data_IF_016884072547
#
_entry.id   IF_016884072547
#
_cell.length_a   1.000
_cell.length_b   1.000
_cell.length_c   1.000
_cell.angle_alpha   90.00
_cell.angle_beta   90.00
_cell.angle_gamma   90.00
#
_symmetry.space_group_name_H-M   'P 1'
#
loop_
_entity.id
_entity.type
_entity.pdbx_description
1 polymer ?
#
# COMPACT_ATOMS: atom_id res chain seq x y z
N UNK A 1 1.23 9.14 -25.47
CA UNK A 1 0.16 9.57 -26.13
C UNK A 1 -0.72 10.22 -25.73
N UNK A 2 -1.05 9.82 -24.24
CA UNK A 2 -1.18 10.68 -23.74
C UNK A 2 -1.98 12.78 -24.15
N UNK A 3 -0.86 13.20 -24.25
CA UNK A 3 -0.47 14.47 -24.97
C UNK A 3 -0.73 14.68 -26.34
N UNK A 4 -0.75 13.47 -26.81
CA UNK A 4 -1.57 14.04 -28.19
C UNK A 4 -2.67 13.80 -28.60
N UNK A 5 -3.60 12.69 -27.77
CA UNK A 5 -5.33 12.66 -27.68
C UNK A 5 -5.42 14.22 -27.25
N UNK A 6 -5.10 14.61 -26.23
CA UNK A 6 -5.20 15.97 -25.38
C UNK A 6 -4.88 17.22 -26.36
N UNK A 7 -4.14 17.12 -27.43
CA UNK A 7 -3.90 18.28 -28.66
C UNK A 7 -4.61 18.30 -29.70
N UNK A 8 -5.10 16.70 -29.96
CA UNK A 8 -6.20 16.47 -31.14
C UNK A 8 -7.86 16.65 -30.85
N UNK A 9 -8.15 16.69 -29.47
CA UNK A 9 -9.26 16.95 -28.95
C UNK A 9 -9.46 18.41 -29.14
N UNK A 10 -8.30 19.01 -28.42
CA UNK A 10 -8.85 20.40 -28.68
C UNK A 10 -8.48 21.23 -30.00
N UNK A 11 -8.14 20.39 -31.06
CA UNK A 11 -7.76 21.25 -32.36
C UNK A 11 -9.37 20.81 -32.88
N UNK A 12 -9.91 19.27 -33.27
CA UNK A 12 -11.33 18.95 -32.94
C UNK A 12 -12.20 19.85 -32.51
N UNK A 13 -12.16 20.95 -31.19
CA UNK A 13 -13.35 21.63 -30.65
C UNK A 13 -13.10 22.80 -31.28
N UNK A 14 -11.65 23.30 -31.85
CA UNK A 14 -11.48 24.22 -32.56
C UNK A 14 -11.98 24.45 -33.73
N UNK A 15 -12.06 23.54 -34.88
CA UNK A 15 -12.43 23.12 -36.07
C UNK A 15 -14.39 23.30 -36.07
N UNK A 16 -14.59 22.85 -34.91
CA UNK A 16 -16.35 22.62 -34.57
C UNK A 16 -16.70 24.01 -34.62
N UNK A 17 -15.91 25.06 -34.45
CA UNK A 17 -16.17 26.45 -33.47
C UNK A 17 -15.98 27.11 -34.62
N UNK A 18 -15.37 27.18 -35.76
CA UNK A 18 -14.96 27.36 -36.99
C UNK A 18 -16.28 27.01 -38.16
N UNK A 19 -16.47 25.90 -37.92
CA UNK A 19 -17.92 25.39 -39.03
C UNK A 19 -18.98 25.57 -38.60
N UNK A 20 -19.61 26.38 -37.87
CA UNK A 20 -20.14 27.23 -37.09
C UNK A 20 -21.00 28.71 -38.09
N UNK A 21 -20.18 28.67 -39.32
CA UNK A 21 -20.78 29.83 -40.18
C UNK A 21 -21.88 29.30 -41.11
N UNK A 22 -21.83 28.11 -41.43
CA UNK A 22 -22.44 27.42 -42.08
C UNK A 22 -24.01 27.04 -41.97
N UNK A 23 -24.90 27.65 -41.65
CA UNK A 23 -26.67 27.19 -41.27
C UNK A 23 -26.96 25.67 -40.93
N UNK A 24 -26.45 25.76 -39.81
CA UNK A 24 -27.76 24.53 -39.15
C UNK A 24 -28.44 25.90 -37.56
N UNK A 25 -29.68 26.02 -37.28
CA UNK A 25 -29.97 26.16 -36.13
C UNK A 25 -29.56 26.03 -35.11
N UNK A 26 -28.65 25.53 -34.19
CA UNK A 26 -28.04 24.44 -33.16
C UNK A 26 -28.95 25.47 -31.93
N UNK A 27 -29.46 24.65 -31.93
CA UNK A 27 -30.53 24.78 -30.43
C UNK A 27 -30.01 25.06 -29.40
N UNK A 28 -29.88 25.97 -27.94
CA UNK A 28 -29.93 25.51 -26.73
C UNK A 28 -30.36 24.46 -25.99
N UNK A 29 -31.29 23.46 -26.63
CA UNK A 29 -31.08 22.17 -26.50
C UNK A 29 -30.33 21.07 -26.83
N UNK A 30 -29.33 21.68 -28.12
CA UNK A 30 -28.53 20.39 -28.19
C UNK A 30 -27.30 21.05 -27.87
N UNK A 31 -26.85 22.59 -27.43
CA UNK A 31 -25.98 22.95 -26.49
C UNK A 31 -25.60 22.17 -24.78
N UNK A 32 -26.96 22.44 -24.59
CA UNK A 32 -27.26 21.89 -23.45
C UNK A 32 -27.28 20.05 -23.09
N UNK A 33 -27.70 19.61 -24.06
CA UNK A 33 -27.17 18.23 -24.20
C UNK A 33 -26.19 17.62 -24.70
N UNK A 34 -25.13 18.67 -25.32
CA UNK A 34 -23.60 18.24 -25.40
C UNK A 34 -22.96 18.29 -24.63
N UNK A 35 -23.32 19.51 -23.57
CA UNK A 35 -22.79 19.51 -21.92
C UNK A 35 -23.18 18.56 -21.38
N UNK A 36 -24.18 18.16 -21.33
CA UNK A 36 -24.43 16.93 -20.23
C UNK A 36 -23.98 15.79 -20.64
N UNK A 37 -23.80 15.73 -21.90
CA UNK A 37 -22.99 14.56 -22.21
C UNK A 37 -21.28 14.52 -22.10
N UNK A 38 -21.28 15.81 -22.44
CA UNK A 38 -19.38 15.83 -21.95
C UNK A 38 -18.57 15.92 -20.40
N UNK A 39 -20.37 16.18 -19.46
CA UNK A 39 -20.15 15.90 -18.17
C UNK A 39 -19.98 14.61 -18.10
N UNK A 40 -21.13 13.66 -18.38
CA UNK A 40 -21.28 12.41 -17.96
C UNK A 40 -19.92 11.70 -18.48
N UNK A 41 -19.29 11.90 -19.52
CA UNK A 41 -18.26 11.18 -20.22
C UNK A 41 -16.95 11.97 -19.22
N UNK A 42 -16.92 12.99 -18.66
CA UNK A 42 -15.63 13.49 -18.15
C UNK A 42 -15.94 12.63 -16.76
N UNK A 43 -17.09 12.74 -15.97
CA UNK A 43 -17.35 12.14 -14.32
C UNK A 43 -16.67 10.31 -15.05
N UNK A 44 -17.08 10.14 -15.83
CA UNK A 44 -16.76 8.65 -16.24
C UNK A 44 -15.83 8.30 -16.74
N UNK A 45 -15.13 8.83 -17.19
CA UNK A 45 -13.16 9.08 -17.02
C UNK A 45 -12.58 9.28 -15.77
N UNK A 46 -13.31 10.42 -14.89
CA UNK A 46 -12.54 10.31 -13.82
C UNK A 46 -12.83 9.67 -12.32
N UNK A 47 -13.78 8.51 -12.66
CA UNK A 47 -14.11 7.81 -11.49
C UNK A 47 -13.55 6.67 -12.01
N UNK A 48 -12.37 6.75 -10.94
CA UNK A 48 -11.32 5.19 -10.47
C UNK A 48 -11.89 4.30 -10.51
N UNK A 49 -11.59 3.40 -10.96
CA UNK A 49 -11.89 2.06 -11.31
C UNK A 49 -11.69 1.22 -9.98
N UNK A 50 -12.83 1.21 -8.99
CA UNK A 50 -12.86 0.03 -7.83
C UNK A 50 -11.81 -0.49 -8.07
N UNK A 51 -11.08 -1.22 -6.89
CA UNK A 51 -10.24 -2.61 -6.54
C UNK A 51 -10.79 -3.90 -6.72
N UNK A 52 -12.28 -3.41 -6.03
CA UNK A 52 -13.10 -4.66 -5.76
C UNK A 52 -13.56 -5.02 -7.30
N UNK A 53 -13.92 -4.36 -7.99
CA UNK A 53 -14.46 -4.73 -9.25
C UNK A 53 -12.92 -5.13 -10.36
N UNK A 54 -11.66 -4.98 -10.11
CA UNK A 54 -10.88 -5.22 -10.53
C UNK A 54 -10.49 -6.12 -10.55
N UNK A 55 -10.55 -6.87 -8.74
CA UNK A 55 -10.32 -8.28 -8.43
C UNK A 55 -11.07 -9.18 -9.28
N UNK A 56 -12.43 -8.70 -9.02
CA UNK A 56 -13.76 -9.72 -9.58
C UNK A 56 -13.31 -9.76 -11.27
N UNK A 57 -13.15 -8.61 -11.66
CA UNK A 57 -12.89 -9.25 -13.19
C UNK A 57 -11.64 -10.18 -13.67
N UNK A 58 -10.82 -9.86 -12.67
CA UNK A 58 -9.49 -10.58 -13.46
C UNK A 58 -9.91 -12.10 -12.50
N UNK A 59 -10.66 -12.29 -11.84
CA UNK A 59 -11.22 -13.79 -11.05
C UNK A 59 -9.62 -14.04 -9.93
N UNK A 60 -9.10 -13.20 -9.31
CA UNK A 60 -7.45 -13.23 -8.74
C UNK A 60 -7.64 -12.16 -7.72
N UNK A 61 -6.89 -12.37 -6.65
CA UNK A 61 -6.77 -11.61 -5.83
C UNK A 61 -5.25 -11.10 -6.05
N UNK A 62 -4.60 -9.89 -5.79
CA UNK A 62 -2.72 -10.03 -5.51
C UNK A 62 -3.05 -9.70 -3.95
N UNK A 63 -2.22 -10.39 -3.31
CA UNK A 63 -1.95 -10.44 -1.80
C UNK A 63 -0.51 -9.36 -1.31
N UNK A 64 -0.47 -8.78 -0.92
CA UNK A 64 0.76 -8.39 -0.39
C UNK A 64 1.36 -8.34 0.85
N UNK A 65 2.20 -9.74 0.78
CA UNK A 65 2.71 -10.70 2.11
C UNK A 65 4.02 -10.28 2.58
N UNK A 66 4.62 -10.57 3.81
CA UNK A 66 5.75 -10.85 4.17
C UNK A 66 6.56 -12.19 3.80
N UNK A 67 7.31 -12.62 3.82
CA UNK A 67 7.99 -14.05 3.95
C UNK A 67 8.80 -15.05 4.80
N UNK A 68 9.45 -13.85 5.46
CA UNK A 68 10.32 -14.13 6.61
C UNK A 68 10.06 -13.85 7.75
N UNK A 69 8.56 -13.89 8.15
CA UNK A 69 8.20 -13.72 9.81
C UNK A 69 7.27 -15.00 10.04
N UNK A 70 7.68 -16.11 10.73
CA UNK A 70 7.47 -17.36 11.07
C UNK A 70 5.71 -16.86 12.10
N UNK A 71 4.78 -17.42 12.14
CA UNK A 71 3.51 -16.94 12.19
C UNK A 71 2.87 -16.10 11.91
N UNK A 72 3.25 -15.32 11.16
CA UNK A 72 2.79 -14.37 10.38
C UNK A 72 2.98 -14.35 9.12
N UNK A 73 3.61 -13.92 7.98
CA UNK A 73 3.84 -14.22 6.73
C UNK A 73 5.27 -14.84 6.89
N UNK A 74 4.81 -16.32 6.60
CA UNK A 74 6.48 -17.35 6.17
C UNK A 74 5.89 -17.88 5.01
N UNK A 75 6.98 -17.75 4.13
CA UNK A 75 7.30 -18.77 2.92
C UNK A 75 8.22 -19.83 3.50
N UNK A 76 8.37 -21.09 3.77
CA UNK A 76 9.05 -22.37 3.73
C UNK A 76 9.61 -22.30 2.46
N UNK A 77 11.34 -22.34 2.56
CA UNK A 77 12.09 -22.01 0.75
C UNK A 77 11.77 -23.64 0.58
N UNK A 78 12.09 -24.60 1.46
CA UNK A 78 12.28 -26.17 1.83
C UNK A 78 10.97 -26.77 0.68
N UNK A 79 9.96 -26.35 0.96
CA UNK A 79 8.40 -26.83 0.64
C UNK A 79 7.84 -25.76 -0.28
N UNK A 80 8.14 -24.47 -0.52
CA UNK A 80 7.41 -23.56 -0.96
C UNK A 80 6.29 -23.17 -0.65
N UNK A 81 5.98 -24.02 0.95
CA UNK A 81 4.69 -23.40 0.90
C UNK A 81 4.41 -22.66 2.13
N UNK A 82 3.41 -21.73 2.13
CA UNK A 82 3.18 -20.16 2.83
C UNK A 82 2.57 -20.53 4.05
N UNK A 83 2.59 -20.24 4.58
CA UNK A 83 1.89 -20.02 6.37
C UNK A 83 2.09 -18.76 7.09
N UNK A 84 1.00 -18.84 8.02
CA UNK A 84 0.58 -17.76 9.28
C UNK A 84 -0.64 -16.91 9.21
N UNK A 85 -0.64 -16.01 9.94
CA UNK A 85 -1.88 -15.34 9.88
C UNK A 85 -1.96 -14.49 8.77
N UNK A 86 -1.32 -13.86 8.83
CA UNK A 86 -1.51 -12.67 7.19
C UNK A 86 -1.86 -13.67 5.91
N UNK A 87 -1.29 -14.74 5.75
CA UNK A 87 -1.47 -15.63 4.68
C UNK A 87 -2.78 -16.19 4.95
N UNK A 88 -3.62 -16.65 6.24
CA UNK A 88 -4.68 -16.14 6.58
C UNK A 88 -5.87 -15.30 6.15
N UNK A 89 -5.16 -14.77 6.50
CA UNK A 89 -6.44 -13.47 6.57
C UNK A 89 -6.55 -13.17 4.77
N UNK A 90 -5.22 -13.53 4.23
CA UNK A 90 -5.28 -13.17 2.58
C UNK A 90 -6.18 -14.65 2.06
N UNK A 91 -6.27 -15.53 2.33
CA UNK A 91 -7.00 -16.91 2.27
C UNK A 91 -8.78 -16.15 2.54
N UNK A 92 -8.67 -15.64 3.58
CA UNK A 92 -10.01 -15.39 3.85
C UNK A 92 -10.91 -14.13 3.21
N UNK A 93 -9.80 -12.78 3.13
CA UNK A 93 -10.22 -11.83 2.11
C UNK A 93 -10.79 -12.56 0.92
N UNK A 94 -9.99 -13.41 0.19
CA UNK A 94 -10.48 -14.10 -1.14
C UNK A 94 -11.75 -14.84 -1.12
N UNK A 95 -11.64 -16.01 -0.24
CA UNK A 95 -13.27 -16.13 -0.01
C UNK A 95 -14.39 -15.33 0.48
N UNK A 96 -13.83 -14.21 0.72
CA UNK A 96 -15.52 -13.36 1.38
C UNK A 96 -15.66 -12.85 -0.18
N UNK A 97 -14.75 -12.83 -0.63
CA UNK A 97 -14.87 -12.31 -2.71
C UNK A 97 -15.37 -13.35 -3.45
N UNK A 98 -15.87 -14.46 -2.84
CA UNK A 98 -16.06 -15.45 -3.90
C UNK A 98 -15.05 -16.16 -4.43
N UNK A 99 -13.76 -16.17 -4.46
CA UNK A 99 -12.85 -16.67 -4.96
C UNK A 99 -12.15 -17.81 -4.14
N UNK A 100 -11.52 -18.62 -4.74
CA UNK A 100 -11.02 -19.98 -4.32
C UNK A 100 -9.81 -19.48 -3.26
N UNK A 101 -9.39 -19.69 -1.98
CA UNK A 101 -8.82 -19.10 -1.82
C UNK A 101 -7.78 -19.91 -1.69
N UNK A 102 -7.52 -21.24 -2.16
CA UNK A 102 -6.14 -21.69 -2.53
C UNK A 102 -5.48 -21.69 -3.70
N UNK A 103 -6.35 -21.11 -4.69
CA UNK A 103 -5.90 -21.14 -6.24
C UNK A 103 -6.10 -19.97 -6.63
N UNK A 104 -6.73 -18.76 -5.95
CA UNK A 104 -7.29 -17.32 -6.87
C UNK A 104 -6.39 -16.14 -5.97
N UNK A 105 -5.66 -16.25 -5.23
CA UNK A 105 -4.73 -15.58 -4.58
C UNK A 105 -3.71 -15.61 -5.10
N UNK A 106 -2.79 -14.56 -5.66
CA UNK A 106 -1.50 -14.65 -5.55
C UNK A 106 -0.42 -13.66 -4.44
N UNK A 107 0.50 -14.37 -4.27
CA UNK A 107 0.97 -13.70 -3.13
C UNK A 107 2.36 -13.17 -3.61
N UNK A 108 2.19 -11.93 -3.28
CA UNK A 108 3.00 -10.91 -3.79
C UNK A 108 4.31 -10.90 -2.86
N UNK A 109 5.56 -10.81 -2.59
CA UNK A 109 6.69 -10.01 -1.25
C UNK A 109 6.45 -8.94 -1.80
N UNK A 110 5.99 -8.35 -0.47
CA UNK A 110 6.15 -6.65 0.16
C UNK A 110 6.90 -6.38 1.23
N UNK A 111 7.99 -5.08 1.38
CA UNK A 111 8.93 -5.12 1.84
C UNK A 111 8.70 -4.40 3.33
N UNK A 112 9.22 -3.80 3.90
CA UNK A 112 9.05 -2.68 4.51
C UNK A 112 8.88 -1.55 3.97
N UNK A 113 9.97 -1.01 3.01
CA UNK A 113 10.37 -0.02 1.45
C UNK A 113 9.17 0.32 0.90
N UNK A 114 8.57 -0.88 0.15
CA UNK A 114 8.40 -0.61 -0.65
C UNK A 114 6.62 -1.39 -1.13
N UNK A 115 6.66 -1.81 0.22
CA UNK A 115 4.82 -1.99 0.09
C UNK A 115 3.39 -1.39 -0.22
N UNK A 116 3.94 0.15 0.43
CA UNK A 116 3.11 1.09 0.10
C UNK A 116 3.10 1.88 -1.47
N UNK A 117 4.09 1.64 -2.15
CA UNK A 117 4.26 2.29 -3.14
C UNK A 117 3.49 0.59 -4.56
N UNK A 118 3.46 -0.30 -3.75
CA UNK A 118 2.90 -1.52 -4.44
C UNK A 118 1.72 -2.00 -4.10
N UNK A 119 1.12 -0.93 -3.10
CA UNK A 119 -0.37 -0.73 -3.60
C UNK A 119 -0.74 0.40 -4.09
N UNK A 120 -0.42 1.04 -4.03
CA UNK A 120 -0.03 2.91 -4.71
C UNK A 120 -0.49 2.44 -6.34
N UNK A 121 0.34 1.56 -6.59
CA UNK A 121 0.44 1.47 -8.18
C UNK A 121 -0.71 0.29 -8.76
N UNK A 122 -1.19 -0.32 -7.58
CA UNK A 122 -1.92 -1.32 -8.29
C UNK A 122 -1.04 -3.27 -8.50
N UNK A 123 0.31 -2.81 -7.69
CA UNK A 123 0.94 -4.11 -8.05
C UNK A 123 0.08 -5.17 -6.76
N UNK A 124 -0.08 -4.78 -6.26
CA UNK A 124 -0.99 -5.48 -4.83
C UNK A 124 -2.41 -4.87 -4.56
N UNK A 125 -3.71 -5.59 -4.60
CA UNK A 125 -4.58 -5.03 -4.89
C UNK A 125 -4.79 -4.76 -2.95
N UNK A 126 -4.34 -5.82 -2.25
CA UNK A 126 -4.20 -5.50 -0.67
C UNK A 126 -3.33 -5.86 0.52
N UNK A 127 -2.77 -5.21 1.24
CA UNK A 127 -1.47 -5.58 1.30
C UNK A 127 -2.39 -6.02 3.28
N UNK A 128 -1.78 -7.27 3.21
CA UNK A 128 -1.82 -8.01 4.57
C UNK A 128 -0.40 -8.68 4.97
N UNK A 129 0.23 -7.81 5.78
CA UNK A 129 1.26 -7.98 6.62
C UNK A 129 1.47 -7.40 8.01
N UNK A 130 2.44 -7.65 8.43
CA UNK A 130 2.40 -6.43 10.24
C UNK A 130 3.02 -5.47 9.56
N UNK A 131 2.18 -4.57 9.30
CA UNK A 131 1.78 -3.43 9.17
C UNK A 131 1.25 -2.50 10.16
N UNK A 132 1.98 -1.29 10.92
CA UNK A 132 1.43 -0.67 11.91
C UNK A 132 0.73 0.20 11.40
N UNK A 133 -0.81 0.38 11.87
CA UNK A 133 -1.80 1.54 11.68
C UNK A 133 -1.37 2.66 11.87
N UNK A 134 -0.82 3.81 11.42
CA UNK A 134 -0.57 5.35 11.83
C UNK A 134 -1.34 6.03 11.07
N UNK A 135 -1.72 6.86 11.72
CA UNK A 135 -2.20 8.30 11.18
C UNK A 135 -1.40 8.63 9.89
N UNK A 136 -0.21 9.04 9.72
CA UNK A 136 0.61 9.17 8.47
C UNK A 136 0.31 8.09 7.44
N UNK A 137 0.25 7.24 7.70
CA UNK A 137 0.18 6.11 6.78
C UNK A 137 -1.30 6.15 6.36
N UNK A 138 -1.82 6.39 7.28
CA UNK A 138 -3.90 6.29 6.54
C UNK A 138 -4.08 7.37 5.83
N UNK A 139 -3.49 8.83 6.15
CA UNK A 139 -3.39 10.33 5.69
C UNK A 139 -2.60 10.40 3.88
N UNK A 140 -1.39 9.86 4.50
CA UNK A 140 -0.51 10.68 3.50
C UNK A 140 0.29 9.57 2.80
N UNK A 141 -0.41 8.32 2.35
CA UNK A 141 0.26 6.94 1.82
C UNK A 141 -0.85 6.35 0.35
N UNK A 142 -2.33 7.07 0.54
CA UNK A 142 -3.49 6.68 -0.46
C UNK A 142 -3.23 5.36 0.03
N UNK A 143 -3.75 4.97 1.13
CA UNK A 143 -3.98 3.80 1.59
C UNK A 143 -5.11 3.80 2.89
N UNK A 144 -6.05 3.26 2.66
CA UNK A 144 -7.26 2.96 4.14
C UNK A 144 -7.02 1.98 4.89
N UNK A 145 -7.14 2.11 5.76
CA UNK A 145 -6.00 0.42 6.89
C UNK A 145 -8.05 -0.49 7.06
N UNK A 146 -8.29 -1.28 6.47
CA UNK A 146 -9.31 -1.53 7.08
C UNK A 146 -10.14 -1.91 8.00
N UNK A 147 -8.79 -2.52 8.72
CA UNK A 147 -9.02 -3.28 10.37
C UNK A 147 -7.71 -3.34 10.66
N UNK A 148 -7.58 -3.68 12.29
CA UNK A 148 -6.58 -4.20 12.59
C UNK A 148 -6.64 -6.09 13.23
N UNK A 149 -5.45 -6.74 12.58
CA UNK A 149 -5.89 -7.94 12.79
C UNK A 149 -5.13 -8.64 13.75
N UNK A 150 -3.99 -7.99 14.13
CA UNK A 150 -2.90 -8.28 15.52
C UNK A 150 -2.66 -6.83 16.27
N UNK A 151 -2.72 -7.19 17.69
CA UNK A 151 -1.90 -6.45 18.64
C UNK A 151 -0.86 -6.91 18.96
N UNK A 152 0.42 -5.89 18.74
CA UNK A 152 1.45 -6.17 18.93
C UNK A 152 2.30 -4.69 19.48
N UNK A 153 3.67 -5.25 19.84
CA UNK A 153 4.99 -4.42 20.68
C UNK A 153 6.02 -4.18 20.19
N UNK A 154 6.58 -3.35 20.80
CA UNK A 154 8.41 -3.02 19.98
C UNK A 154 9.18 -3.58 20.91
N UNK A 155 10.26 -4.41 21.06
CA UNK A 155 11.45 -4.95 22.06
C UNK A 155 12.34 -4.86 21.21
N UNK A 156 13.25 -4.98 21.84
CA UNK A 156 14.97 -4.97 21.69
C UNK A 156 15.91 -6.15 22.29
N UNK A 157 15.75 -7.04 21.21
CA UNK A 157 16.59 -8.10 21.68
C UNK A 157 18.56 -8.21 21.63
N UNK A 158 19.08 -8.08 22.60
CA UNK A 158 20.20 -8.13 22.92
C UNK A 158 21.55 -9.05 23.42
N UNK A 159 22.16 -8.80 23.45
CA UNK A 159 23.72 -9.63 23.65
C UNK A 159 23.65 -9.58 25.02
N UNK A 160 23.38 -10.73 25.86
CA UNK A 160 23.72 -10.76 27.27
C UNK A 160 25.34 -10.12 27.87
N UNK A 161 26.46 -11.45 27.24
CA UNK A 161 27.35 -11.09 27.21
C UNK A 161 27.85 -9.75 26.72
N UNK A 162 27.34 -8.96 25.51
CA UNK A 162 27.52 -7.74 25.60
C UNK A 162 27.47 -6.11 26.18
N UNK A 163 26.42 -6.71 26.45
CA UNK A 163 25.45 -5.49 27.02
C UNK A 163 24.74 -5.99 28.51
N UNK A 164 25.24 -6.67 29.32
CA UNK A 164 24.72 -7.09 30.65
C UNK A 164 23.93 -6.34 31.44
N UNK A 165 24.08 -4.64 31.14
CA UNK A 165 23.17 -3.88 32.32
C UNK A 165 21.96 -3.32 31.06
N UNK A 166 21.62 -3.72 29.82
CA UNK A 166 20.53 -4.19 29.75
C UNK A 166 19.74 -4.75 29.67
N UNK A 167 20.31 -6.27 29.55
CA UNK A 167 19.69 -7.48 30.01
C UNK A 167 19.24 -7.27 31.37
N UNK A 168 20.00 -7.59 32.36
CA UNK A 168 19.56 -7.01 33.77
C UNK A 168 18.84 -6.18 34.35
N UNK A 169 18.63 -5.05 33.50
CA UNK A 169 18.04 -4.66 33.64
C UNK A 169 16.39 -4.27 32.76
N UNK A 170 16.03 -4.76 31.68
CA UNK A 170 15.67 -4.73 31.30
C UNK A 170 14.90 -3.79 30.57
N UNK A 171 16.29 -2.78 30.12
CA UNK A 171 16.24 -1.54 29.93
C UNK A 171 17.04 -1.16 28.49
N UNK A 172 16.38 -0.52 27.67
CA UNK A 172 17.20 -0.12 26.24
C UNK A 172 18.04 1.03 26.97
N UNK A 173 17.85 1.26 28.03
CA UNK A 173 18.84 2.71 29.13
C UNK A 173 20.36 2.30 28.78
N UNK A 174 20.70 0.92 29.00
CA UNK A 174 21.74 0.31 28.77
C UNK A 174 22.80 0.27 27.73
N UNK A 175 21.98 1.01 26.17
CA UNK A 175 22.42 0.31 25.26
C UNK A 175 23.40 1.78 24.59
N UNK A 176 24.05 2.35 25.40
CA UNK A 176 24.61 3.53 24.96
C UNK A 176 25.98 2.97 23.51
N UNK A 177 26.16 3.62 23.05
CA UNK A 177 27.17 3.02 21.86
C UNK A 177 26.35 2.07 21.10
N UNK A 178 25.13 1.38 20.94
CA UNK A 178 25.54 0.51 20.63
C UNK A 178 24.64 0.41 18.76
N UNK A 179 25.09 -0.57 18.50
CA UNK A 179 25.23 -0.53 16.76
C UNK A 179 23.43 -1.91 17.44
N UNK A 180 22.32 -1.36 16.42
CA UNK A 180 21.03 -1.73 16.55
C UNK A 180 20.73 -2.01 15.24
N UNK A 181 20.22 -3.04 15.04
CA UNK A 181 19.72 -3.42 13.63
C UNK A 181 18.21 -3.53 13.78
N UNK A 182 18.01 -2.51 12.77
CA UNK A 182 16.62 -2.18 12.70
C UNK A 182 15.69 -2.41 10.81
N UNK A 183 14.74 -2.87 10.57
CA UNK A 183 14.08 -3.09 9.15
C UNK A 183 13.62 -1.24 8.68
N UNK A 184 14.50 -1.01 7.34
CA UNK A 184 13.87 0.12 6.70
C UNK A 184 12.55 0.21 6.72
N UNK A 185 12.06 1.78 7.03
CA UNK A 185 10.87 2.10 6.47
C UNK A 185 9.97 1.79 7.44
N UNK A 186 10.37 1.61 8.80
CA UNK A 186 9.21 1.06 10.29
C UNK A 186 9.15 1.66 10.57
N UNK A 187 7.56 1.48 11.32
CA UNK A 187 7.37 2.17 12.70
C UNK A 187 8.61 2.22 14.27
N UNK A 188 9.09 0.47 13.31
CA UNK A 188 10.39 0.68 14.87
C UNK A 188 11.36 1.22 14.83
N UNK A 189 11.99 1.95 13.30
CA UNK A 189 12.99 2.29 13.14
C UNK A 189 12.61 3.99 13.79
N UNK A 190 11.72 4.49 13.90
CA UNK A 190 11.08 5.88 13.85
C UNK A 190 11.01 5.92 15.39
N UNK A 191 10.29 5.06 16.19
CA UNK A 191 10.18 4.79 17.69
C UNK A 191 11.68 4.46 18.01
N UNK A 192 12.38 4.21 17.76
CA UNK A 192 14.38 3.82 18.23
C UNK A 192 14.72 4.73 18.01
N UNK A 193 14.71 5.93 16.75
CA UNK A 193 15.60 7.69 17.04
C UNK A 193 14.88 7.96 18.23
N UNK A 194 13.15 8.06 17.87
CA UNK A 194 12.90 8.97 18.73
C UNK A 194 13.11 8.56 20.38
N UNK A 195 13.01 7.42 20.57
CA UNK A 195 13.21 7.02 22.51
C UNK A 195 14.97 7.74 22.75
N UNK A 196 15.59 6.59 21.77
CA UNK A 196 17.39 7.25 22.18
C UNK A 196 17.47 8.20 22.16
N UNK A 197 17.20 9.66 20.68
CA UNK A 197 17.68 10.79 20.61
C UNK A 197 16.62 11.76 22.03
N UNK A 198 15.53 11.50 22.52
CA UNK A 198 15.17 12.11 23.59
C UNK A 198 15.61 11.83 25.20
N UNK A 199 16.22 10.52 25.04
CA UNK A 199 16.85 10.31 26.51
C UNK A 199 18.72 10.59 25.87
N UNK A 200 19.28 11.23 24.90
CA UNK A 200 20.76 11.26 24.66
C UNK A 200 21.37 10.70 25.02
N UNK A 201 20.80 9.01 24.56
CA UNK A 201 21.30 7.72 24.43
C UNK A 201 22.30 7.37 22.77
N UNK A 202 23.53 7.52 22.72
CA UNK A 202 24.34 7.15 21.54
C UNK A 202 24.06 5.85 21.16
N UNK A 203 23.31 5.62 20.11
CA UNK A 203 23.36 4.68 18.99
C UNK A 203 23.57 5.03 17.30
N UNK A 204 24.21 3.79 17.07
CA UNK A 204 24.14 3.46 15.64
C UNK A 204 23.12 2.49 15.00
N UNK A 205 22.46 2.94 14.06
CA UNK A 205 21.16 2.47 13.26
C UNK A 205 22.17 1.62 11.88
N UNK A 206 21.59 0.33 12.18
CA UNK A 206 22.07 -0.74 11.06
C UNK A 206 21.23 -1.21 10.50
N UNK A 207 20.87 -0.85 9.47
CA UNK A 207 19.40 -1.13 8.54
C UNK A 207 19.29 -3.02 7.97
N UNK A 208 18.18 -3.13 8.15
CA UNK A 208 18.42 -4.38 7.47
C UNK A 208 16.63 -4.94 6.78
#
# INVERSE_FOLDING_TARGET
MRTLLATTMMLLMMTAALAGCAGSDITQEDVDAAREEGRAAGIAEATPVSTLDTIIARGSMKCGVKESQYGMGYLDAGTGVRSGLDISYCRGVAAALGLNPDTDVEYIPASGSDRFDKLASGTIDVLIRTTTWTTSRDADLNADFAGMNFFDGQGILVREDVFPAAAAGNSAGGLDGANICVGIGTTTEGNMVDWFSSRNIAFTSVPV
#
